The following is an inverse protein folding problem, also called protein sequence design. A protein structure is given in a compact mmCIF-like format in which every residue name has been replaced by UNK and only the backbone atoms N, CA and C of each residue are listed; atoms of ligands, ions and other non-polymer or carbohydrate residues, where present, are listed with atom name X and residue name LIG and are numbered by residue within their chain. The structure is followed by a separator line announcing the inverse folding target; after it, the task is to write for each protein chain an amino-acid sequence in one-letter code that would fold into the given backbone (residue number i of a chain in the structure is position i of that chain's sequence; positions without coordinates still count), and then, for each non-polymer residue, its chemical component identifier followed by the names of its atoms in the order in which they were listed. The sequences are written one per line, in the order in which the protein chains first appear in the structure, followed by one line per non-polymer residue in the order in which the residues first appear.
data_IF_393587106801
#
_entry.id   IF_393587106801
#
_cell.length_a   1.000
_cell.length_b   1.000
_cell.length_c   1.000
_cell.angle_alpha   90.00
_cell.angle_beta   90.00
_cell.angle_gamma   90.00
#
_symmetry.space_group_name_H-M   'P 1'
#
loop_
_entity.id
_entity.type
_entity.pdbx_description
1 polymer ?
#
# COMPACT_ATOMS: atom_id res chain seq x y z
N UNK A 1 20.17 -17.90 8.17
CA UNK A 1 19.19 -18.10 7.50
C UNK A 1 18.49 -17.70 8.60
N UNK A 2 17.55 -16.71 8.42
CA UNK A 2 16.49 -16.07 9.58
C UNK A 2 15.10 -15.84 8.81
N UNK A 3 13.83 -16.09 9.91
CA UNK A 3 12.39 -15.94 9.51
C UNK A 3 11.92 -14.49 8.75
N UNK A 4 12.89 -13.86 9.07
CA UNK A 4 12.89 -12.39 8.05
C UNK A 4 13.06 -12.21 6.65
N UNK A 5 13.99 -13.30 5.97
CA UNK A 5 14.11 -13.24 4.59
C UNK A 5 13.98 -14.43 3.96
N UNK A 6 13.75 -15.29 4.80
CA UNK A 6 12.92 -16.91 4.33
C UNK A 6 11.83 -17.28 5.42
N UNK A 7 10.87 -16.70 5.49
CA UNK A 7 9.65 -16.43 5.96
C UNK A 7 9.27 -17.98 5.80
N UNK A 8 8.90 -18.69 6.90
CA UNK A 8 7.95 -20.04 6.99
C UNK A 8 6.28 -19.67 7.69
N UNK A 9 5.76 -20.12 6.86
CA UNK A 9 4.02 -19.63 7.86
C UNK A 9 3.16 -21.13 7.09
N UNK A 10 2.36 -20.86 7.87
CA UNK A 10 0.77 -21.81 7.08
C UNK A 10 -0.28 -21.56 6.34
N UNK A 11 0.32 -20.21 5.97
CA UNK A 11 -1.14 -19.85 5.00
C UNK A 11 -1.30 -20.04 3.44
N UNK A 12 -2.04 -19.96 2.87
CA UNK A 12 -2.25 -20.63 1.53
C UNK A 12 -1.60 -20.35 0.55
N UNK A 13 -0.81 -19.48 0.67
CA UNK A 13 0.87 -19.22 -0.05
C UNK A 13 2.11 -19.48 0.93
N UNK A 14 3.35 -20.01 0.18
CA UNK A 14 4.75 -20.22 0.86
C UNK A 14 5.14 -19.20 0.00
N UNK A 15 6.62 -18.49 0.90
CA UNK A 15 7.54 -17.54 0.33
C UNK A 15 8.02 -18.44 -1.26
N UNK A 16 8.51 -18.33 -2.35
CA UNK A 16 9.36 -18.33 -3.06
C UNK A 16 10.80 -17.76 -2.78
N UNK A 17 10.26 -16.73 -3.49
CA UNK A 17 11.89 -15.53 -3.23
C UNK A 17 11.35 -14.03 -3.40
N UNK A 18 12.72 -13.78 -3.04
CA UNK A 18 12.79 -12.24 -2.61
C UNK A 18 13.85 -11.32 -3.53
N UNK A 19 13.59 -10.86 -4.94
CA UNK A 19 14.29 -9.54 -5.46
C UNK A 19 14.12 -7.98 -4.80
N UNK A 20 15.44 -7.87 -4.01
CA UNK A 20 15.40 -6.62 -3.14
C UNK A 20 15.14 -5.63 -3.83
N UNK A 21 13.98 -4.59 -3.41
CA UNK A 21 13.69 -3.15 -4.73
C UNK A 21 12.97 -3.69 -5.83
N UNK A 22 13.14 -5.30 -6.29
CA UNK A 22 12.43 -5.45 -7.78
C UNK A 22 10.94 -6.21 -7.83
N UNK A 23 10.52 -7.23 -6.47
CA UNK A 23 9.65 -8.23 -6.10
C UNK A 23 9.72 -9.55 -5.56
N UNK A 24 8.60 -9.70 -4.62
CA UNK A 24 8.55 -10.52 -3.81
C UNK A 24 7.28 -11.48 -4.75
N UNK A 25 7.97 -13.28 -4.76
CA UNK A 25 7.45 -13.88 -5.03
C UNK A 25 6.81 -15.26 -4.16
N UNK A 26 5.89 -14.94 -4.30
CA UNK A 26 4.64 -16.57 -3.49
C UNK A 26 4.32 -17.48 -4.32
N UNK A 27 4.24 -18.53 -3.76
CA UNK A 27 3.84 -19.72 -4.68
C UNK A 27 2.63 -20.41 -3.85
N UNK A 28 1.45 -21.01 -4.40
CA UNK A 28 0.74 -22.20 -3.79
C UNK A 28 1.03 -22.86 -2.60
N UNK A 29 0.65 -22.71 -1.12
CA UNK A 29 1.04 -23.72 -0.24
C UNK A 29 0.71 -25.00 -0.59
N UNK A 30 0.74 -26.59 -1.09
CA UNK A 30 0.22 -28.03 -0.78
C UNK A 30 0.15 -28.26 0.54
N UNK A 31 0.59 -27.29 1.69
CA UNK A 31 0.71 -27.63 3.27
C UNK A 31 -0.61 -27.24 3.75
N UNK A 32 -1.21 -26.28 2.85
CA UNK A 32 -2.50 -25.54 3.61
C UNK A 32 -3.60 -25.99 3.50
N UNK A 33 -4.28 -25.75 5.38
CA UNK A 33 -4.96 -26.90 5.92
C UNK A 33 -6.38 -26.32 5.37
N UNK A 34 -6.78 -24.98 4.88
CA UNK A 34 -7.93 -24.53 4.45
C UNK A 34 -8.65 -24.78 2.96
N UNK A 35 -9.19 -24.04 2.33
CA UNK A 35 -9.59 -23.80 1.02
C UNK A 35 -8.17 -23.28 -0.11
N UNK A 36 -7.50 -23.90 -0.43
CA UNK A 36 -6.27 -23.65 -1.17
C UNK A 36 -6.78 -22.81 -2.21
N UNK A 37 -5.28 -21.90 -2.35
CA UNK A 37 -5.74 -20.64 -2.95
C UNK A 37 -6.40 -20.85 -4.48
N UNK A 38 -6.81 -20.06 -5.19
CA UNK A 38 -7.01 -20.16 -6.72
C UNK A 38 -6.04 -20.03 -7.24
N UNK A 39 -4.81 -19.42 -7.11
CA UNK A 39 -3.96 -18.56 -7.92
C UNK A 39 -2.73 -19.63 -7.48
N UNK A 40 -1.66 -19.86 -8.50
CA UNK A 40 -0.64 -20.96 -8.19
C UNK A 40 0.78 -20.22 -8.04
N UNK A 41 0.80 -18.64 -8.24
CA UNK A 41 1.59 -17.98 -8.14
C UNK A 41 1.18 -16.77 -7.97
N UNK A 42 1.91 -15.51 -7.04
CA UNK A 42 1.23 -14.19 -6.72
C UNK A 42 2.96 -13.67 -6.54
N UNK A 43 3.04 -12.63 -7.57
CA UNK A 43 3.97 -11.93 -7.74
C UNK A 43 3.89 -10.50 -7.47
N UNK A 44 4.24 -9.74 -6.15
CA UNK A 44 4.15 -8.37 -5.79
C UNK A 44 5.72 -7.90 -6.38
N UNK A 45 5.25 -7.05 -7.30
CA UNK A 45 5.99 -6.00 -7.39
C UNK A 45 6.35 -4.77 -7.36
N UNK A 46 7.51 -4.20 -7.04
CA UNK A 46 7.83 -3.20 -6.04
C UNK A 46 8.06 -2.16 -7.50
N UNK A 47 7.18 -1.04 -7.56
CA UNK A 47 7.37 0.25 -8.69
C UNK A 47 7.06 1.14 -7.94
N UNK A 48 8.95 1.91 -7.97
CA UNK A 48 8.92 2.94 -6.94
C UNK A 48 7.81 4.62 -7.30
N UNK A 49 7.38 4.74 -9.18
CA UNK A 49 6.95 5.66 -9.58
C UNK A 49 5.41 4.97 -9.57
N UNK A 50 4.87 6.20 -9.02
CA UNK A 50 3.20 6.57 -8.68
C UNK A 50 2.82 6.60 -10.39
N UNK A 51 3.74 7.30 -11.22
CA UNK A 51 3.23 7.66 -12.82
C UNK A 51 3.01 5.77 -13.44
N UNK A 52 3.34 5.09 -13.13
CA UNK A 52 3.86 3.73 -13.77
C UNK A 52 2.81 2.89 -13.38
N UNK A 53 1.94 2.80 -12.61
CA UNK A 53 1.16 1.88 -12.16
C UNK A 53 -0.37 1.87 -13.12
N UNK A 54 -0.92 3.08 -13.93
CA UNK A 54 -1.82 2.43 -14.97
C UNK A 54 -1.57 2.48 -16.20
N UNK A 55 -0.13 2.92 -16.63
CA UNK A 55 0.03 2.13 -17.80
C UNK A 55 0.30 0.35 -17.52
N UNK A 56 0.54 0.21 -16.42
CA UNK A 56 0.81 -1.31 -16.37
C UNK A 56 -0.15 -1.89 -16.16
N UNK A 57 -1.06 -1.47 -15.38
CA UNK A 57 -2.38 -1.80 -15.54
C UNK A 57 -3.04 -2.30 -16.79
N UNK A 58 -3.41 -0.90 -17.27
CA UNK A 58 -3.50 -0.89 -19.14
C UNK A 58 -2.74 -2.20 -19.62
N UNK A 59 -1.45 -2.41 -19.64
CA UNK A 59 -1.13 -3.05 -20.43
C UNK A 59 -1.01 -4.75 -20.03
N UNK A 60 -1.62 -4.71 -18.73
CA UNK A 60 -1.66 -6.11 -18.17
C UNK A 60 -0.37 -6.61 -17.52
N UNK A 61 0.61 -5.81 -17.56
CA UNK A 61 2.02 -6.12 -16.63
C UNK A 61 1.53 -6.30 -15.47
N UNK A 62 0.43 -5.59 -14.65
CA UNK A 62 0.00 -5.80 -13.28
C UNK A 62 -1.54 -6.52 -13.33
N UNK A 63 -1.77 -6.44 -12.72
CA UNK A 63 -3.39 -7.53 -12.59
C UNK A 63 -4.49 -6.49 -11.43
N UNK A 64 -3.90 -5.96 -9.88
CA UNK A 64 -4.19 -5.02 -9.09
C UNK A 64 -3.11 -4.02 -8.87
N UNK A 65 -4.03 -3.15 -8.20
CA UNK A 65 -3.09 -2.37 -7.50
C UNK A 65 -4.24 -1.53 -6.40
N UNK A 66 -3.78 -1.23 -4.85
CA UNK A 66 -4.26 -0.68 -4.08
C UNK A 66 -4.32 0.62 -3.41
N UNK A 67 -3.82 1.55 -4.22
CA UNK A 67 -3.76 3.11 -4.27
C UNK A 67 -3.18 3.70 -4.84
N UNK A 68 -4.60 4.20 -5.43
CA UNK A 68 -5.19 5.10 -6.38
C UNK A 68 -5.21 6.74 -6.07
N UNK A 69 -4.40 7.45 -6.19
CA UNK A 69 -4.85 9.29 -6.35
C UNK A 69 -6.08 8.97 -6.86
N UNK A 70 -7.43 10.11 -7.13
CA UNK A 70 -8.16 11.06 -8.00
C UNK A 70 -7.78 10.81 -9.39
N UNK A 71 -6.60 11.40 -9.39
CA UNK A 71 -6.62 11.57 -10.85
C UNK A 71 -6.01 10.12 -11.82
N UNK A 72 -5.48 9.39 -11.18
CA UNK A 72 -4.80 7.86 -11.74
C UNK A 72 -6.60 7.31 -11.62
N UNK A 73 -7.01 7.37 -10.60
CA UNK A 73 -8.64 6.32 -10.68
C UNK A 73 -9.73 6.86 -12.05
N UNK A 74 -9.72 8.58 -11.84
CA UNK A 74 -10.03 9.06 -13.26
C UNK A 74 -9.79 8.08 -14.73
N UNK A 75 -8.31 7.81 -15.02
CA UNK A 75 -8.17 7.61 -16.55
C UNK A 75 -8.24 5.78 -16.34
N UNK A 76 -8.99 4.84 -15.27
CA UNK A 76 -9.34 3.90 -15.17
C UNK A 76 -10.52 3.03 -14.54
N UNK A 77 -11.19 4.09 -14.25
CA UNK A 77 -12.47 3.86 -13.69
C UNK A 77 -13.67 3.40 -14.51
N UNK A 78 -13.36 3.87 -15.85
CA UNK A 78 -14.54 3.89 -17.02
C UNK A 78 -14.35 2.38 -18.10
N UNK A 79 -13.18 2.09 -17.87
CA UNK A 79 -12.85 0.83 -18.94
C UNK A 79 -13.39 -0.47 -17.94
N UNK A 80 -13.76 -1.27 -18.84
CA UNK A 80 -15.00 -2.44 -18.38
C UNK A 80 -13.71 -3.57 -18.12
N UNK A 81 -12.59 -3.66 -18.21
CA UNK A 81 -11.51 -4.49 -17.97
C UNK A 81 -11.49 -4.48 -16.44
N UNK A 82 -11.95 -3.36 -16.30
CA UNK A 82 -11.85 -3.19 -14.61
C UNK A 82 -12.71 -2.94 -13.47
N UNK A 83 -12.31 -3.48 -11.95
CA UNK A 83 -13.42 -3.49 -11.28
C UNK A 83 -12.72 -2.55 -10.41
N UNK A 84 -13.04 -0.94 -10.29
CA UNK A 84 -13.07 -0.30 -9.13
C UNK A 84 -13.68 -0.58 -7.49
N UNK A 85 -12.76 -0.97 -6.72
CA UNK A 85 -13.59 -0.79 -5.42
C UNK A 85 -13.47 0.37 -4.40
N UNK A 86 -13.96 1.18 -3.98
CA UNK A 86 -13.75 2.29 -2.99
C UNK A 86 -14.19 2.03 -2.04
N UNK A 87 -13.38 1.99 -0.42
CA UNK A 87 -13.73 2.07 0.67
C UNK A 87 -12.43 2.71 1.41
N UNK A 88 -12.59 2.57 2.94
CA UNK A 88 -11.74 3.11 3.55
C UNK A 88 -10.82 1.98 3.73
N UNK A 89 -9.37 2.49 3.80
CA UNK A 89 -8.23 1.39 4.39
C UNK A 89 -8.38 1.89 6.17
N UNK A 90 -7.33 0.86 6.39
CA UNK A 90 -7.12 1.10 8.20
C UNK A 90 -6.13 1.80 8.60
N UNK A 91 -5.62 2.73 7.46
CA UNK A 91 -4.74 3.54 7.49
C UNK A 91 -5.18 4.91 7.96
N UNK A 92 -4.30 5.46 9.09
CA UNK A 92 -4.58 7.35 9.56
C UNK A 92 -3.12 7.70 9.23
N UNK A 93 -3.49 8.76 8.43
CA UNK A 93 -2.46 10.04 8.27
C UNK A 93 -2.42 10.85 9.63
N UNK A 94 -1.41 10.68 10.27
CA UNK A 94 -0.99 11.56 11.69
C UNK A 94 0.07 12.49 11.42
N UNK A 95 0.02 13.88 11.98
CA UNK A 95 1.36 14.69 11.91
C UNK A 95 1.85 14.75 13.31
N UNK A 96 2.60 14.20 13.72
CA UNK A 96 3.28 13.43 15.09
C UNK A 96 4.51 14.98 15.27
N UNK A 97 4.46 15.61 16.15
CA UNK A 97 5.33 16.11 17.23
C UNK A 97 6.07 15.55 17.75
N UNK A 98 7.49 16.05 18.00
CA UNK A 98 8.37 15.48 19.03
C UNK A 98 8.43 16.49 20.08
N UNK A 99 7.64 15.88 21.11
CA UNK A 99 6.97 16.63 22.30
C UNK A 99 8.28 17.40 23.44
N UNK A 100 9.32 16.96 23.01
CA UNK A 100 11.10 16.64 23.78
C UNK A 100 11.72 17.44 23.27
N UNK A 101 11.14 17.91 22.02
CA UNK A 101 12.23 18.79 21.26
C UNK A 101 11.94 20.27 21.67
N UNK A 102 12.46 21.23 21.87
CA UNK A 102 12.28 22.90 22.25
C UNK A 102 11.88 23.28 20.41
N UNK A 103 11.14 24.11 20.29
CA UNK A 103 10.09 24.67 21.17
C UNK A 103 8.42 24.18 21.75
N UNK A 104 8.15 22.70 20.48
CA UNK A 104 7.17 21.51 20.47
C UNK A 104 7.34 21.08 22.14
N UNK A 105 8.17 21.46 23.43
CA UNK A 105 7.83 21.15 24.75
C UNK A 105 6.28 21.33 25.13
N UNK A 106 6.54 22.86 25.11
CA UNK A 106 5.27 24.02 24.96
C UNK A 106 3.97 23.30 24.56
N UNK A 107 2.94 23.19 25.30
CA UNK A 107 1.95 23.05 24.96
C UNK A 107 1.36 23.72 24.39
N UNK A 108 1.39 25.03 24.37
CA UNK A 108 0.71 26.36 23.59
C UNK A 108 1.06 26.10 22.31
N UNK A 109 2.29 25.93 22.18
CA UNK A 109 3.30 25.88 20.88
C UNK A 109 2.34 24.58 19.60
N UNK A 110 2.22 23.22 20.54
CA UNK A 110 1.45 22.38 19.74
C UNK A 110 0.18 23.10 19.76
N UNK A 111 -0.59 23.64 20.43
CA UNK A 111 -1.87 24.02 20.22
C UNK A 111 -1.68 25.46 19.14
N UNK A 112 -0.85 26.02 19.27
CA UNK A 112 -1.25 26.92 17.63
C UNK A 112 -0.80 25.99 16.89
N UNK A 113 0.03 25.38 16.48
CA UNK A 113 0.22 24.57 15.10
C UNK A 113 -0.77 23.48 14.81
N UNK A 114 -1.62 23.18 16.10
CA UNK A 114 -2.90 22.68 15.51
C UNK A 114 -4.04 23.39 15.21
N UNK A 115 -4.52 24.69 15.56
CA UNK A 115 -5.26 25.49 15.16
C UNK A 115 -4.80 26.48 13.74
N UNK A 116 -3.44 26.27 13.45
CA UNK A 116 -2.70 26.94 12.37
C UNK A 116 -2.93 26.11 11.05
N UNK A 117 -3.42 24.82 11.04
CA UNK A 117 -3.71 23.78 10.67
C UNK A 117 -4.97 23.41 9.83
N UNK A 118 -5.36 24.19 8.05
CA UNK A 118 -6.61 24.40 8.11
C UNK A 118 -6.17 22.71 7.18
N UNK A 119 -6.86 21.92 8.17
CA UNK A 119 -7.35 20.43 8.03
C UNK A 119 -8.32 20.36 6.43
N UNK A 120 -9.06 20.73 6.20
CA UNK A 120 -9.69 20.82 4.96
C UNK A 120 -8.96 20.98 3.71
N UNK A 121 -8.19 22.16 3.72
CA UNK A 121 -7.24 22.27 2.44
C UNK A 121 -6.16 21.10 2.14
N UNK A 122 -5.85 20.09 3.28
CA UNK A 122 -4.76 19.22 3.37
C UNK A 122 -5.46 18.15 2.84
N UNK A 123 -6.97 17.94 3.48
CA UNK A 123 -7.94 16.93 2.57
C UNK A 123 -8.01 17.13 1.33
N UNK A 124 -8.49 18.14 0.55
CA UNK A 124 -8.42 18.80 -0.32
C UNK A 124 -7.52 19.03 -1.47
N UNK A 125 -6.72 18.79 -0.85
CA UNK A 125 -5.16 18.77 -1.55
C UNK A 125 -4.31 17.35 -1.68
N UNK A 126 -4.40 16.43 -1.11
CA UNK A 126 -4.29 15.09 -1.04
C UNK A 126 -4.70 14.18 -1.84
#
# INVERSE_FOLDING_TARGET
ETNKEKPIGTGPFKFQSWAKGSSITLVKSDNYWGTPASLDKAEFRIVPDAAAYVPALLSGDIQAFPFFDADSLAQIKDDPRFKVVIGSTEGETILSINNKKPPFDKLQVRQAISYALDRKAIIDGA
#
